data_IF_770213818400
#
_entry.id   IF_770213818400
#
_cell.length_a   1.000
_cell.length_b   1.000
_cell.length_c   1.000
_cell.angle_alpha   90.00
_cell.angle_beta   90.00
_cell.angle_gamma   90.00
#
_symmetry.space_group_name_H-M   'P 1'
#
loop_
_entity.id
_entity.type
_entity.pdbx_description
1 polymer ?
#
# COMPACT_ATOMS: atom_id res chain seq x y z
N UNK A 1 6.48 -22.79 -5.91
CA UNK A 1 5.43 -21.39 -5.61
C UNK A 1 5.04 -20.79 -6.81
N UNK A 2 5.46 -19.13 -6.65
CA UNK A 2 5.52 -18.01 -7.78
C UNK A 2 5.61 -17.99 -9.35
N UNK A 3 6.83 -18.98 -9.63
CA UNK A 3 7.17 -19.57 -10.67
C UNK A 3 6.39 -20.65 -11.82
N UNK A 4 5.51 -21.64 -10.79
CA UNK A 4 4.55 -22.56 -10.64
C UNK A 4 3.22 -21.79 -11.22
N UNK A 5 2.80 -21.01 -10.56
CA UNK A 5 1.79 -19.98 -11.02
C UNK A 5 1.76 -19.58 -12.06
N UNK A 6 2.48 -18.95 -12.74
CA UNK A 6 3.16 -18.02 -14.17
C UNK A 6 3.22 -18.97 -15.15
N UNK A 7 3.56 -20.48 -14.87
CA UNK A 7 3.18 -21.57 -15.68
C UNK A 7 2.22 -21.86 -15.98
N UNK A 8 1.68 -22.25 -14.68
CA UNK A 8 -0.02 -23.00 -15.20
C UNK A 8 -0.78 -22.11 -15.41
N UNK A 9 -1.00 -20.67 -15.35
CA UNK A 9 -2.22 -19.56 -16.04
C UNK A 9 -1.09 -18.67 -16.89
N UNK A 10 -0.06 -19.29 -17.36
CA UNK A 10 0.49 -18.30 -18.53
C UNK A 10 0.32 -16.64 -17.96
N UNK A 11 0.88 -16.38 -16.99
CA UNK A 11 0.77 -15.30 -16.11
C UNK A 11 1.85 -14.28 -16.71
N UNK A 12 1.54 -13.25 -16.29
CA UNK A 12 2.65 -11.95 -16.64
C UNK A 12 3.28 -11.49 -15.09
N UNK A 13 2.03 -11.67 -13.75
CA UNK A 13 2.48 -11.59 -12.65
C UNK A 13 2.19 -12.72 -11.95
N UNK A 14 3.03 -13.16 -11.10
CA UNK A 14 1.93 -14.16 -9.97
C UNK A 14 2.43 -13.66 -8.37
N UNK A 15 1.58 -13.60 -7.55
CA UNK A 15 1.57 -13.02 -6.17
C UNK A 15 1.40 -14.11 -5.01
N UNK A 16 2.25 -13.82 -3.66
CA UNK A 16 1.68 -14.62 -2.78
C UNK A 16 2.06 -13.83 -1.61
N UNK A 17 0.62 -14.25 -0.54
CA UNK A 17 1.45 -13.28 0.40
C UNK A 17 2.49 -13.51 1.55
N UNK A 18 2.46 -13.66 2.62
CA UNK A 18 3.86 -13.42 3.84
C UNK A 18 3.01 -13.72 4.94
N UNK A 19 4.15 -14.23 5.87
CA UNK A 19 3.80 -14.68 7.32
C UNK A 19 4.97 -13.47 8.12
N UNK A 20 4.38 -12.98 8.98
CA UNK A 20 4.96 -12.02 9.56
C UNK A 20 5.30 -12.52 10.66
N UNK A 21 6.63 -12.37 11.69
CA UNK A 21 7.21 -12.93 12.61
C UNK A 21 8.30 -11.88 13.29
N UNK A 22 8.30 -11.97 15.10
CA UNK A 22 9.18 -11.49 15.94
C UNK A 22 10.97 -11.90 16.00
N UNK A 23 11.55 -11.07 16.14
CA UNK A 23 13.29 -11.06 16.13
C UNK A 23 12.78 -12.28 17.63
N UNK A 24 13.70 -13.39 17.42
CA UNK A 24 13.34 -14.63 18.94
C UNK A 24 12.21 -15.53 18.74
N UNK A 25 11.42 -15.35 17.61
CA UNK A 25 10.54 -16.41 17.11
C UNK A 25 10.36 -17.02 15.64
N UNK A 26 9.86 -18.31 15.61
CA UNK A 26 10.01 -18.86 14.44
C UNK A 26 8.40 -18.18 13.82
N UNK A 27 8.50 -18.26 12.53
CA UNK A 27 7.70 -17.99 11.40
C UNK A 27 6.49 -19.03 11.93
N UNK A 28 5.16 -18.97 11.58
CA UNK A 28 4.38 -19.88 12.07
C UNK A 28 3.07 -19.09 10.35
N UNK A 29 2.91 -19.72 9.36
CA UNK A 29 2.39 -19.33 8.59
C UNK A 29 1.05 -20.46 8.35
N UNK A 30 -0.20 -19.46 7.98
CA UNK A 30 -1.56 -19.92 7.85
C UNK A 30 -1.28 -21.31 7.11
N UNK A 31 -2.25 -21.84 6.87
CA UNK A 31 -2.67 -23.22 5.69
C UNK A 31 -2.93 -22.21 4.48
N UNK A 32 -2.24 -22.57 3.18
CA UNK A 32 -2.88 -22.11 2.43
C UNK A 32 -3.81 -22.74 1.87
N UNK A 33 -5.14 -21.62 1.24
CA UNK A 33 -6.57 -22.08 1.09
C UNK A 33 -6.31 -22.76 -0.70
N UNK A 34 -7.23 -23.40 -1.20
CA UNK A 34 -6.98 -24.30 -2.08
C UNK A 34 -6.96 -23.38 -3.98
N UNK A 35 -7.31 -21.74 -3.54
CA UNK A 35 -7.99 -21.49 -4.34
C UNK A 35 -6.90 -20.35 -5.21
N UNK A 36 -6.72 -20.52 -5.90
CA UNK A 36 -6.13 -19.58 -7.14
C UNK A 36 -6.88 -18.07 -8.00
N UNK A 37 -6.33 -17.09 -7.38
CA UNK A 37 -7.17 -16.20 -8.22
C UNK A 37 -6.52 -15.25 -9.56
N UNK A 38 -7.42 -15.40 -10.51
CA UNK A 38 -6.77 -15.13 -11.83
C UNK A 38 -7.42 -13.68 -12.32
N UNK A 39 -6.94 -12.76 -12.37
CA UNK A 39 -7.57 -11.11 -12.63
C UNK A 39 -6.18 -10.56 -13.69
N UNK A 40 -7.36 -9.85 -14.80
CA UNK A 40 -6.23 -8.55 -15.00
C UNK A 40 -5.41 -7.90 -14.11
N UNK A 41 -4.62 -7.15 -15.16
CA UNK A 41 -4.09 -5.74 -14.32
C UNK A 41 -4.75 -5.00 -13.41
N UNK A 42 -5.92 -4.72 -14.20
CA UNK A 42 -6.72 -3.29 -13.50
C UNK A 42 -7.33 -4.06 -12.33
N UNK A 43 -7.84 -4.93 -12.29
CA UNK A 43 -8.61 -6.02 -11.02
C UNK A 43 -7.77 -5.78 -10.41
N UNK A 44 -6.73 -6.67 -10.67
CA UNK A 44 -5.22 -6.55 -9.51
C UNK A 44 -4.67 -5.44 -8.58
N UNK A 45 -4.98 -4.51 -9.64
CA UNK A 45 -4.37 -2.76 -9.23
C UNK A 45 -5.43 -2.86 -7.78
N UNK A 46 -6.58 -2.42 -8.32
CA UNK A 46 -7.63 -2.53 -7.36
C UNK A 46 -7.38 -3.46 -6.42
N UNK A 47 -7.93 -4.16 -6.16
CA UNK A 47 -7.64 -5.30 -5.32
C UNK A 47 -6.64 -4.83 -3.98
N UNK A 48 -4.92 -4.90 -4.55
CA UNK A 48 -3.96 -4.43 -4.39
C UNK A 48 -3.90 -2.77 -3.50
N UNK A 49 -4.62 -1.65 -4.00
CA UNK A 49 -4.95 -0.38 -3.83
C UNK A 49 -5.75 -0.58 -2.13
N UNK A 50 -6.96 -1.65 -2.32
CA UNK A 50 -7.96 -1.69 -0.93
C UNK A 50 -7.08 -2.84 -0.24
N UNK A 51 -6.02 -3.61 -0.16
CA UNK A 51 -5.08 -3.62 0.61
C UNK A 51 -5.79 -5.02 0.97
N UNK A 52 -6.50 -5.83 0.08
CA UNK A 52 -7.44 -6.78 0.09
C UNK A 52 -6.47 -7.97 0.66
N UNK A 53 -5.97 -8.85 -0.28
CA UNK A 53 -5.32 -9.75 -0.51
C UNK A 53 -3.84 -9.91 0.17
N UNK A 54 -3.31 -8.90 -1.35
CA UNK A 54 -1.85 -8.34 -0.91
C UNK A 54 -1.47 -6.66 -1.01
N UNK A 55 -0.43 -6.30 -0.95
CA UNK A 55 -0.13 -4.97 -0.44
C UNK A 55 0.99 -4.50 -1.75
N UNK A 56 1.30 -3.47 -1.96
CA UNK A 56 2.27 -2.55 -2.77
C UNK A 56 3.97 -2.82 -2.72
N UNK A 57 4.01 -4.07 -1.75
CA UNK A 57 5.19 -4.44 -1.37
C UNK A 57 6.07 -5.40 -2.64
N UNK A 58 7.30 -4.95 -2.77
CA UNK A 58 8.10 -5.42 -4.03
C UNK A 58 8.43 -6.92 -3.89
N UNK A 59 8.81 -7.62 -2.65
CA UNK A 59 8.54 -9.24 -2.49
C UNK A 59 7.02 -9.69 -2.43
N UNK A 60 7.45 -11.26 -2.71
CA UNK A 60 6.15 -12.13 -2.42
C UNK A 60 5.65 -12.31 -4.13
N UNK A 61 6.47 -11.13 -5.05
CA UNK A 61 5.87 -11.56 -6.24
C UNK A 61 6.81 -11.67 -7.34
N UNK A 62 6.32 -12.50 -8.30
CA UNK A 62 7.60 -12.83 -9.55
C UNK A 62 7.07 -11.79 -11.07
N UNK A 63 7.38 -11.43 -12.01
CA UNK A 63 7.03 -10.71 -12.64
C UNK A 63 7.63 -10.86 -14.28
N UNK A 64 7.20 -11.19 -15.48
CA UNK A 64 8.01 -11.49 -16.43
C UNK A 64 8.69 -9.89 -16.85
N UNK A 65 9.79 -9.83 -17.14
CA UNK A 65 11.05 -9.12 -17.26
C UNK A 65 10.43 -8.00 -18.14
N UNK A 66 9.85 -7.99 -19.26
CA UNK A 66 9.03 -7.20 -19.79
C UNK A 66 8.36 -6.03 -19.72
N UNK A 67 8.05 -6.56 -18.25
CA UNK A 67 7.36 -5.52 -17.74
C UNK A 67 7.70 -4.02 -16.93
N UNK A 68 9.15 -4.26 -16.96
CA UNK A 68 10.06 -3.45 -16.38
C UNK A 68 10.60 -2.31 -17.53
N UNK A 69 9.83 -3.25 -18.79
CA UNK A 69 10.60 -2.02 -20.01
C UNK A 69 9.62 -0.27 -19.72
N UNK A 70 10.49 0.50 -19.52
CA UNK A 70 10.19 2.17 -18.98
C UNK A 70 9.78 2.24 -17.77
N UNK A 71 9.87 1.02 -17.01
CA UNK A 71 8.97 1.06 -15.19
C UNK A 71 10.33 0.84 -14.21
N UNK A 72 10.82 1.57 -13.82
CA UNK A 72 12.26 1.53 -12.68
C UNK A 72 11.44 1.58 -10.99
N UNK A 73 12.49 1.21 -10.12
CA UNK A 73 12.01 1.90 -8.65
C UNK A 73 12.56 3.31 -8.03
N UNK A 74 12.00 4.27 -8.11
CA UNK A 74 12.73 5.44 -8.05
C UNK A 74 13.24 5.58 -6.45
N UNK A 75 14.79 5.77 -7.02
CA UNK A 75 16.02 5.54 -6.60
C UNK A 75 16.31 6.46 -5.48
N UNK A 76 16.52 6.28 -4.35
CA UNK A 76 16.50 6.92 -3.42
C UNK A 76 15.28 7.33 -2.49
N UNK A 77 14.03 7.45 -2.84
CA UNK A 77 13.04 7.48 -2.13
C UNK A 77 12.56 6.76 -0.93
N UNK A 78 11.90 6.59 0.01
CA UNK A 78 11.27 5.61 0.44
C UNK A 78 10.01 5.34 -0.05
N UNK A 79 9.50 3.92 0.49
CA UNK A 79 7.89 3.39 -0.15
C UNK A 79 7.70 3.32 -1.65
N UNK A 80 8.62 3.17 -2.42
CA UNK A 80 9.49 3.31 -3.84
C UNK A 80 8.63 2.11 -4.27
N UNK A 81 8.36 1.30 -3.76
CA UNK A 81 7.21 -0.47 -4.12
C UNK A 81 5.63 0.68 -4.76
N UNK A 82 5.27 1.74 -3.72
CA UNK A 82 3.89 2.13 -3.95
C UNK A 82 3.38 2.87 -5.27
N UNK A 83 4.46 3.52 -5.89
CA UNK A 83 4.03 3.93 -7.61
C UNK A 83 5.28 3.03 -8.24
N UNK A 84 5.54 1.89 -7.98
CA UNK A 84 5.99 1.07 -8.56
C UNK A 84 5.28 -0.42 -9.10
N UNK A 85 4.70 -0.59 -7.85
CA UNK A 85 3.98 -2.34 -8.61
C UNK A 85 2.48 -1.84 -8.51
N UNK A 86 1.82 -0.93 -8.70
CA UNK A 86 0.50 -0.59 -9.28
C UNK A 86 0.95 -0.53 -11.02
N UNK A 87 2.04 0.19 -11.58
CA UNK A 87 2.61 0.76 -12.78
C UNK A 87 2.66 -0.86 -13.48
N UNK A 88 3.64 -1.67 -13.01
CA UNK A 88 3.56 -3.35 -13.64
C UNK A 88 2.20 -4.16 -13.75
N UNK A 89 1.27 -3.83 -12.58
CA UNK A 89 0.31 -4.67 -12.60
C UNK A 89 -0.79 -4.20 -13.63
N UNK A 90 -0.62 -2.56 -13.62
CA UNK A 90 -1.50 -2.39 -14.66
C UNK A 90 -0.81 -2.44 -16.39
N UNK A 91 0.16 -3.04 -16.69
CA UNK A 91 0.68 -3.60 -17.43
C UNK A 91 0.85 -4.90 -18.15
N UNK A 92 0.47 -5.51 -16.85
CA UNK A 92 0.05 -6.92 -17.19
C UNK A 92 -1.51 -7.31 -17.60
N UNK A 93 -0.85 -8.20 -18.62
CA UNK A 93 -2.09 -8.65 -19.41
C UNK A 93 -2.92 -9.22 -18.41
N UNK A 94 -2.37 -10.43 -17.08
CA UNK A 94 -3.28 -11.49 -16.57
C UNK A 94 -2.24 -11.51 -14.99
N UNK A 95 -2.53 -11.40 -14.22
CA UNK A 95 -1.99 -11.50 -12.56
C UNK A 95 -2.95 -13.01 -11.93
N UNK A 96 -1.92 -13.58 -11.57
CA UNK A 96 -2.82 -14.92 -10.70
C UNK A 96 -1.84 -14.44 -9.32
N UNK A 97 -2.84 -14.71 -8.27
CA UNK A 97 -2.68 -14.59 -7.02
C UNK A 97 -2.97 -16.03 -6.30
N UNK A 98 -2.21 -16.01 -4.99
CA UNK A 98 -2.97 -17.47 -4.15
C UNK A 98 -2.10 -17.03 -3.19
N UNK A 99 -2.93 -17.43 -1.83
CA UNK A 99 -2.79 -17.00 0.06
C UNK A 99 -1.40 -17.73 0.44
N UNK A 100 -1.04 -18.39 -0.28
CA UNK A 100 0.48 -19.04 0.17
C UNK A 100 1.32 -18.22 0.79
N UNK A 101 1.59 -18.38 2.23
CA UNK A 101 2.56 -17.68 3.10
C UNK A 101 3.91 -17.73 2.54
N UNK A 102 4.69 -17.91 1.49
CA UNK A 102 5.74 -18.40 0.49
C UNK A 102 6.75 -17.37 1.46
N UNK A 103 7.16 -16.13 1.52
CA UNK A 103 7.39 -15.01 2.22
C UNK A 103 7.80 -14.82 3.80
N UNK A 104 8.69 -14.86 4.55
CA UNK A 104 8.84 -14.94 5.87
C UNK A 104 9.24 -13.35 5.98
N UNK A 105 8.80 -12.31 6.79
CA UNK A 105 8.57 -11.08 7.03
C UNK A 105 9.14 -11.06 8.61
N UNK A 106 10.53 -10.87 8.85
CA UNK A 106 10.61 -10.57 9.89
C UNK A 106 11.19 -8.68 10.40
N UNK A 107 9.97 -8.80 11.56
CA UNK A 107 9.39 -7.77 12.22
C UNK A 107 10.85 -7.37 12.81
N UNK A 108 11.38 -6.19 12.85
CA UNK A 108 12.63 -5.49 13.90
C UNK A 108 12.00 -4.46 13.97
N UNK A 109 12.87 -4.27 15.67
CA UNK A 109 12.15 -2.70 16.57
C UNK A 109 12.87 -1.26 15.69
N UNK A 110 14.57 -1.92 14.57
CA UNK A 110 14.82 -1.02 13.75
C UNK A 110 14.74 -1.05 12.66
N UNK A 111 13.57 -1.34 12.88
CA UNK A 111 13.04 -0.91 10.99
C UNK A 111 12.83 0.19 10.25
N UNK A 112 12.71 0.38 9.44
CA UNK A 112 12.36 1.86 8.55
C UNK A 112 10.94 2.16 8.53
N UNK A 113 9.69 0.99 8.63
CA UNK A 113 8.78 0.79 8.84
C UNK A 113 8.43 1.49 10.34
N UNK A 114 9.21 1.07 11.63
CA UNK A 114 9.11 1.11 12.65
C UNK A 114 9.88 2.28 13.23
N UNK A 115 10.93 2.94 12.63
CA UNK A 115 11.86 4.19 12.75
C UNK A 115 10.79 5.43 12.71
N UNK A 116 11.58 6.17 14.05
CA UNK A 116 10.44 7.98 13.92
C UNK A 116 10.61 8.69 13.12
N UNK A 117 9.97 9.41 13.00
CA UNK A 117 9.32 10.37 11.98
C UNK A 117 11.18 11.16 11.43
N UNK A 118 11.29 11.19 10.04
CA UNK A 118 12.49 11.96 9.55
C UNK A 118 11.73 12.79 8.56
N UNK A 119 12.11 13.97 8.17
CA UNK A 119 11.85 14.83 7.10
C UNK A 119 12.23 13.60 5.62
N UNK A 120 12.97 12.73 5.42
CA UNK A 120 13.61 12.20 4.24
C UNK A 120 11.84 11.68 3.84
N UNK A 121 11.03 10.87 5.10
CA UNK A 121 9.84 10.18 4.47
C UNK A 121 9.14 10.78 4.25
N UNK A 122 8.78 12.18 4.93
CA UNK A 122 7.96 13.22 4.28
C UNK A 122 7.92 13.53 2.50
N UNK A 123 9.17 13.76 2.54
CA UNK A 123 9.70 14.50 0.61
C UNK A 123 9.28 13.50 0.52
N UNK A 124 10.06 11.83 -0.04
CA UNK A 124 9.64 10.91 -0.39
C UNK A 124 8.11 10.82 -0.13
N UNK A 125 7.32 10.55 0.70
CA UNK A 125 5.81 10.94 0.74
C UNK A 125 5.28 12.12 -0.91
N UNK A 126 5.78 13.40 -0.13
CA UNK A 126 5.08 14.45 -1.61
C UNK A 126 5.59 14.01 -2.76
N UNK A 127 6.74 13.10 -3.06
CA UNK A 127 7.14 13.02 -4.35
C UNK A 127 6.10 11.77 -4.93
N UNK A 128 6.09 11.26 -4.09
CA UNK A 128 5.48 9.52 -4.44
C UNK A 128 3.96 9.91 -4.60
N UNK A 129 3.59 10.82 -4.43
CA UNK A 129 2.07 11.40 -4.68
C UNK A 129 1.76 12.09 -5.81
N UNK A 130 3.05 13.17 -6.22
CA UNK A 130 2.83 13.68 -7.21
C UNK A 130 3.63 12.90 -8.68
N UNK A 131 4.22 11.62 -8.07
CA UNK A 131 4.50 10.83 -9.21
C UNK A 131 3.02 10.03 -9.80
N UNK A 132 2.50 9.30 -8.39
CA UNK A 132 1.27 8.28 -9.07
C UNK A 132 -0.29 9.82 -9.26
N UNK A 133 -0.01 10.90 -9.23
CA UNK A 133 -0.97 12.04 -9.69
C UNK A 133 -1.01 11.64 -11.15
N UNK A 134 0.34 11.87 -11.95
CA UNK A 134 0.24 11.64 -13.29
C UNK A 134 -0.15 10.40 -14.02
N UNK A 135 -0.52 9.66 -13.10
CA UNK A 135 -0.97 8.17 -13.75
C UNK A 135 -2.54 8.05 -13.35
N UNK A 136 -3.18 9.33 -12.22
CA UNK A 136 -4.58 9.51 -12.20
C UNK A 136 -5.68 9.51 -13.44
N UNK A 137 -5.35 9.50 -14.34
CA UNK A 137 -5.75 9.33 -16.13
C UNK A 137 -6.44 7.79 -16.33
N UNK A 138 -5.55 7.24 -15.85
CA UNK A 138 -5.13 5.65 -15.96
C UNK A 138 -5.84 5.14 -15.02
N UNK A 139 -5.97 5.57 -14.25
CA UNK A 139 -6.31 4.75 -12.59
C UNK A 139 -7.94 5.51 -12.09
N UNK A 140 -8.47 6.09 -13.11
CA UNK A 140 -10.13 6.59 -13.62
C UNK A 140 -10.95 5.40 -13.05
N UNK A 141 -10.96 4.60 -13.99
CA UNK A 141 -11.36 3.11 -13.65
C UNK A 141 -11.78 2.42 -11.96
N UNK A 142 -10.62 2.80 -11.55
CA UNK A 142 -10.72 2.36 -10.20
C UNK A 142 -10.08 3.51 -9.18
N UNK A 143 -10.65 4.54 -9.38
CA UNK A 143 -10.09 5.85 -8.51
C UNK A 143 -10.50 5.99 -7.02
N UNK A 144 -11.89 4.93 -6.65
CA UNK A 144 -12.29 4.83 -5.44
C UNK A 144 -11.02 3.79 -4.60
N UNK A 145 -10.62 3.09 -5.34
CA UNK A 145 -9.21 2.11 -4.34
C UNK A 145 -8.10 3.10 -4.36
N UNK A 146 -7.61 3.97 -5.26
CA UNK A 146 -6.70 4.79 -5.70
C UNK A 146 -7.10 5.66 -4.24
N UNK A 147 -8.10 6.37 -4.30
CA UNK A 147 -8.40 7.48 -3.30
C UNK A 147 -8.15 6.62 -1.30
N UNK A 148 -8.95 5.52 -1.30
CA UNK A 148 -8.76 4.32 -0.38
C UNK A 148 -6.72 4.16 0.16
N UNK A 149 -6.17 4.11 -1.26
CA UNK A 149 -4.99 3.69 -0.81
C UNK A 149 -4.38 5.25 -0.38
N UNK A 150 -4.15 6.24 -1.38
CA UNK A 150 -4.03 7.84 -0.86
C UNK A 150 -4.36 7.80 0.34
N UNK A 151 -5.40 7.89 1.07
CA UNK A 151 -5.81 8.21 2.10
C UNK A 151 -5.42 7.37 2.93
N UNK A 152 -4.68 5.95 2.80
CA UNK A 152 -4.42 5.28 4.20
C UNK A 152 -2.75 5.96 4.41
N UNK A 153 -2.07 6.23 3.12
CA UNK A 153 -0.77 6.36 3.16
C UNK A 153 -0.57 8.10 3.55
N UNK A 154 -1.03 9.09 3.43
CA UNK A 154 -1.29 10.12 4.02
C UNK A 154 -1.10 9.95 5.14
N UNK A 155 -2.24 9.39 5.36
CA UNK A 155 -2.64 9.33 7.38
C UNK A 155 -1.48 8.74 7.85
N UNK A 156 -0.90 7.43 7.42
CA UNK A 156 0.80 6.96 7.99
C UNK A 156 1.69 8.36 7.77
N UNK A 157 1.68 9.00 7.24
CA UNK A 157 2.92 10.03 7.20
C UNK A 157 2.35 11.47 8.03
N UNK A 158 0.62 11.34 8.37
CA UNK A 158 0.65 12.63 9.06
C UNK A 158 0.08 12.63 10.09
N UNK A 159 0.48 11.60 10.63
CA UNK A 159 -0.05 10.78 12.09
C UNK A 159 1.23 10.99 13.00
N UNK A 160 2.31 10.54 12.06
CA UNK A 160 4.14 11.00 12.63
C UNK A 160 4.54 12.15 12.23
N UNK A 161 4.17 12.93 11.86
CA UNK A 161 4.23 14.41 11.15
C UNK A 161 4.22 15.05 12.70
N UNK A 162 5.52 16.07 12.92
CA UNK A 162 5.60 17.20 14.24
C UNK A 162 4.85 18.01 14.16
N UNK A 163 4.12 19.04 14.90
CA UNK A 163 3.22 19.94 14.97
C UNK A 163 3.80 20.83 14.39
N UNK A 164 3.36 21.95 13.14
CA UNK A 164 4.41 23.24 12.88
C UNK A 164 4.48 22.73 11.39
N UNK A 165 4.98 21.56 11.17
CA UNK A 165 5.65 21.01 9.99
C UNK A 165 5.53 22.35 8.43
N UNK A 166 6.10 22.40 7.53
CA UNK A 166 5.98 23.33 6.41
C UNK A 166 4.77 22.58 5.79
N UNK A 167 4.59 21.47 5.74
CA UNK A 167 4.20 21.01 4.40
C UNK A 167 2.77 20.28 5.26
N UNK A 168 2.67 20.44 6.48
CA UNK A 168 1.04 19.57 6.69
C UNK A 168 0.21 19.82 6.29
N UNK A 169 0.09 21.22 5.79
CA UNK A 169 -1.45 21.61 5.09
C UNK A 169 -1.36 21.20 3.40
N UNK A 170 -0.26 20.44 3.19
CA UNK A 170 -0.34 19.55 1.38
C UNK A 170 -1.17 18.46 1.93
N UNK A 171 -0.94 17.66 3.26
CA UNK A 171 -1.16 16.12 3.54
C UNK A 171 -2.60 16.31 3.85
N UNK A 172 -3.31 17.50 4.88
CA UNK A 172 -4.50 17.61 5.01
C UNK A 172 -5.16 18.12 3.66
N UNK A 173 -4.71 18.98 3.19
CA UNK A 173 -5.82 19.36 1.73
C UNK A 173 -5.95 18.13 0.96
N UNK A 174 -4.97 17.36 0.96
CA UNK A 174 -4.93 16.06 0.05
C UNK A 174 -6.28 15.16 0.74
N UNK A 175 -6.22 14.92 1.81
CA UNK A 175 -7.71 14.13 2.93
C UNK A 175 -8.51 14.94 2.41
N UNK A 176 -8.96 16.03 2.76
CA UNK A 176 -9.85 16.55 2.31
C UNK A 176 -10.72 16.80 1.11
N UNK A 177 -9.73 16.72 0.26
CA UNK A 177 -10.07 16.37 -1.08
C UNK A 177 -11.09 15.17 -1.11
N UNK A 178 -10.87 14.47 -1.10
CA UNK A 178 -10.88 12.65 -1.18
C UNK A 178 -11.56 12.02 -0.60
N UNK A 179 -11.65 12.31 1.17
CA UNK A 179 -12.44 11.50 2.42
C UNK A 179 -13.70 11.35 2.20
N UNK A 180 -14.30 12.28 1.24
CA UNK A 180 -16.10 12.04 1.29
C UNK A 180 -16.15 10.46 0.38
N UNK A 181 -15.38 10.66 -0.78
CA UNK A 181 -15.26 9.39 -1.59
C UNK A 181 -14.29 7.74 -0.79
N UNK A 182 -13.98 8.27 0.46
CA UNK A 182 -13.20 7.12 0.82
C UNK A 182 -14.29 6.85 2.15
N UNK A 183 -15.16 7.77 2.30
CA UNK A 183 -15.95 7.45 3.66
C UNK A 183 -17.03 6.88 2.96
N UNK A 184 -17.58 7.49 1.85
CA UNK A 184 -18.94 6.15 1.26
C UNK A 184 -18.30 4.93 0.50
N UNK A 185 -17.58 4.52 -0.05
CA UNK A 185 -16.73 3.45 -0.35
C UNK A 185 -17.12 2.44 0.72
N UNK A 186 -17.99 1.48 0.36
CA UNK A 186 -17.95 0.55 1.83
C UNK A 186 -16.64 -0.77 1.27
N UNK A 187 -15.93 -0.70 0.31
CA UNK A 187 -15.07 -1.87 -0.08
C UNK A 187 -13.65 -1.38 1.10
N UNK A 188 -13.83 0.43 1.35
CA UNK A 188 -12.72 1.13 1.73
C UNK A 188 -12.52 0.08 2.92
N UNK A 189 -10.87 0.13 3.65
CA UNK A 189 -11.00 -0.08 4.57
C UNK A 189 -11.69 0.34 6.40
N UNK A 190 -12.22 -0.01 6.64
CA UNK A 190 -12.72 -0.03 8.11
C UNK A 190 -11.99 1.49 8.33
N UNK A 191 -10.64 1.61 8.93
CA UNK A 191 -9.30 2.57 9.61
C UNK A 191 -9.41 3.59 8.95
N UNK A 192 -9.37 3.41 7.34
CA UNK A 192 -9.62 4.35 6.35
C UNK A 192 -10.79 5.12 6.38
N UNK A 193 -12.30 4.59 6.84
CA UNK A 193 -12.92 4.86 6.72
C UNK A 193 -13.29 6.00 8.16
N UNK A 194 -12.71 5.48 9.41
CA UNK A 194 -12.73 5.61 10.56
C UNK A 194 -11.90 6.93 10.67
N UNK A 195 -10.50 6.95 9.99
CA UNK A 195 -9.72 8.10 9.95
C UNK A 195 -10.43 9.11 9.41
N UNK A 196 -11.28 9.14 8.04
CA UNK A 196 -11.59 10.50 7.34
C UNK A 196 -12.84 10.51 8.00
N UNK A 197 -13.68 10.11 9.04
CA UNK A 197 -14.58 10.59 9.47
C UNK A 197 -14.17 11.51 10.51
N UNK A 198 -13.42 11.09 11.33
CA UNK A 198 -12.60 11.95 12.61
C UNK A 198 -11.99 12.89 11.78
N UNK A 199 -11.23 13.11 11.00
CA UNK A 199 -10.67 14.13 10.14
C UNK A 199 -11.63 15.57 9.93
N UNK A 200 -13.28 15.40 9.81
CA UNK A 200 -14.35 16.15 9.72
C UNK A 200 -13.93 17.22 11.53
N UNK A 201 -13.70 16.76 12.80
CA UNK A 201 -13.64 17.30 13.51
C UNK A 201 -12.32 17.75 13.79
N UNK A 202 -10.93 17.58 13.04
CA UNK A 202 -9.98 18.00 13.13
C UNK A 202 -8.90 16.93 13.43
N UNK A 203 -7.75 17.22 12.21
CA UNK A 203 -6.49 16.38 12.24
C UNK A 203 -5.42 16.19 13.64
N UNK A 204 -5.44 17.21 14.14
CA UNK A 204 -5.17 17.16 15.75
C UNK A 204 -5.46 16.67 16.51
N UNK A 205 -7.00 16.00 16.56
CA UNK A 205 -7.78 14.87 17.27
C UNK A 205 -7.64 13.38 16.99
N UNK A 206 -7.26 13.35 15.51
CA UNK A 206 -7.13 11.93 15.06
C UNK A 206 -5.61 12.03 15.74
N UNK A 207 -4.71 12.56 15.08
CA UNK A 207 -3.36 11.68 15.88
C UNK A 207 -3.30 12.05 17.68
N UNK A 208 -4.15 12.67 18.32
CA UNK A 208 -3.95 12.40 19.14
C UNK A 208 -4.85 10.79 19.75
N UNK A 209 -5.83 11.24 19.29
CA UNK A 209 -6.28 9.43 19.24
C UNK A 209 -5.46 8.61 18.97
N UNK A 210 -4.73 8.52 18.16
CA UNK A 210 -3.79 7.36 17.38
C UNK A 210 -2.79 7.41 18.34
N UNK A 211 -1.87 8.41 18.55
CA UNK A 211 -0.64 8.18 19.56
C UNK A 211 -1.16 7.58 21.29
N UNK A 212 -2.61 7.98 21.89
CA UNK A 212 -2.99 7.23 22.65
C UNK A 212 -2.96 5.37 22.59
N UNK A 213 -3.57 5.58 20.73
CA UNK A 213 -3.62 3.85 21.37
C UNK A 213 -2.08 3.25 20.45
N UNK A 214 -1.18 3.82 20.00
CA UNK A 214 -0.04 3.41 20.13
C UNK A 214 0.68 3.14 21.20
N UNK A 215 0.33 3.87 22.44
CA UNK A 215 0.92 4.04 23.07
C UNK A 215 0.33 3.33 24.67
N UNK A 216 -1.05 2.09 24.35
CA UNK A 216 -1.29 1.23 24.71
C UNK A 216 -0.91 -0.37 24.77
N UNK A 217 -0.38 -0.49 23.23
CA UNK A 217 0.50 -1.24 22.62
C UNK A 217 1.73 -1.79 23.02
#
# INVERSE_FOLDING_TARGET
GLYNLIEKYGADVSVNTFCSFYEGSSPNPSPKSAKDWVLDGLHATEMMFYQEHFDTTAWGKMYKASLFDGIRYPKGLLFEDLPTTYRLLLKANKVVFNDEQSYFYLLRSNSIEGAAFSPHKLDSGLQLMALMDKDRDKLQPIIKSYNCRIVSFVFHLLLQMPDGYAHRNDFERRIKTIRLSVLMDNRARKKARFACLLSFIGFGLVQKIFNKVKARK
#
